data_IF_609557375093
#
_entry.id   IF_609557375093
#
_cell.length_a   1.000
_cell.length_b   1.000
_cell.length_c   1.000
_cell.angle_alpha   90.00
_cell.angle_beta   90.00
_cell.angle_gamma   90.00
#
_symmetry.space_group_name_H-M   'P 1'
#
loop_
_entity.id
_entity.type
_entity.pdbx_description
1 polymer ?
#
# COMPACT_ATOMS: atom_id res chain seq x y z
N UNK A 1 6.58 19.23 27.33
CA UNK A 1 5.89 19.51 26.51
C UNK A 1 4.73 18.31 26.27
N UNK A 2 3.50 18.06 26.42
CA UNK A 2 2.45 17.17 26.02
C UNK A 2 2.55 17.33 24.60
N UNK A 3 2.58 16.39 23.19
CA UNK A 3 2.39 16.65 21.91
C UNK A 3 0.71 16.75 21.69
N UNK A 4 0.64 17.46 20.61
CA UNK A 4 -0.80 17.55 20.56
C UNK A 4 -1.62 16.44 20.43
N UNK A 5 -1.60 15.09 20.43
CA UNK A 5 -2.00 13.79 20.48
C UNK A 5 -1.74 12.90 21.72
N UNK A 6 -1.52 13.72 22.66
CA UNK A 6 -1.46 13.45 24.32
C UNK A 6 -1.83 14.29 25.06
N UNK A 7 -2.82 15.39 24.64
CA UNK A 7 -3.33 16.07 25.19
C UNK A 7 -4.66 15.99 26.07
N UNK A 8 -5.42 15.26 25.17
CA UNK A 8 -6.84 14.33 25.44
C UNK A 8 -7.64 13.44 24.74
N UNK A 9 -8.31 12.43 24.85
CA UNK A 9 -8.80 11.79 24.08
C UNK A 9 -9.58 12.34 22.83
N UNK A 10 -10.39 13.49 22.69
CA UNK A 10 -10.55 14.08 21.52
C UNK A 10 -9.69 14.57 20.50
N UNK A 11 -8.52 15.16 21.41
CA UNK A 11 -7.20 15.21 19.89
C UNK A 11 -6.88 14.12 19.58
N UNK A 12 -6.52 12.66 20.26
CA UNK A 12 -5.94 11.99 19.49
C UNK A 12 -6.70 11.24 18.96
N UNK A 13 -8.18 11.64 18.83
CA UNK A 13 -9.15 10.98 17.93
C UNK A 13 -9.02 11.35 16.32
N UNK A 14 -9.33 12.78 16.77
CA UNK A 14 -8.84 13.61 15.63
C UNK A 14 -7.80 13.85 14.96
N UNK A 15 -6.44 13.20 15.19
CA UNK A 15 -5.52 13.54 15.01
C UNK A 15 -5.01 11.78 14.15
N UNK A 16 -5.23 10.74 15.09
CA UNK A 16 -5.76 9.22 14.13
C UNK A 16 -6.67 9.58 13.04
N UNK A 17 -7.11 10.34 13.05
CA UNK A 17 -8.14 9.92 12.04
C UNK A 17 -7.63 11.00 10.41
N UNK A 18 -6.76 12.11 11.05
CA UNK A 18 -6.44 13.11 10.36
C UNK A 18 -5.02 12.33 9.48
N UNK A 19 -4.00 11.59 10.66
CA UNK A 19 -3.03 10.74 10.09
C UNK A 19 -3.38 9.59 9.19
N UNK A 20 -4.38 9.08 9.20
CA UNK A 20 -4.99 8.02 8.13
C UNK A 20 -5.28 8.95 6.38
N UNK A 21 -5.37 9.89 6.50
CA UNK A 21 -5.24 11.12 5.20
C UNK A 21 -3.94 11.49 4.79
N UNK A 22 -3.04 11.80 5.75
CA UNK A 22 -1.93 12.21 6.12
C UNK A 22 -1.11 11.33 5.07
N UNK A 23 -0.77 10.00 5.67
CA UNK A 23 0.31 8.87 5.30
C UNK A 23 -0.41 8.73 3.66
N UNK A 24 -1.69 8.97 3.05
CA UNK A 24 -1.54 8.98 1.69
C UNK A 24 -0.81 9.82 0.86
N UNK A 25 -0.58 11.22 1.45
CA UNK A 25 -0.28 12.55 0.89
C UNK A 25 1.23 12.33 0.48
N UNK A 26 1.93 11.61 -0.40
CA UNK A 26 3.05 11.11 -0.76
C UNK A 26 3.75 12.03 -1.19
N UNK A 27 3.48 13.43 -1.93
CA UNK A 27 4.74 14.08 -1.87
C UNK A 27 5.09 15.31 -1.04
N UNK A 28 4.06 15.33 0.07
CA UNK A 28 4.77 15.84 1.50
C UNK A 28 6.37 15.56 1.91
N UNK A 29 6.07 13.83 1.72
CA UNK A 29 7.56 13.35 2.05
C UNK A 29 8.47 12.60 1.06
N UNK A 30 8.25 12.18 -0.30
CA UNK A 30 8.63 12.09 -1.09
C UNK A 30 9.79 13.35 -1.38
N UNK A 31 9.15 13.87 -1.56
CA UNK A 31 10.18 15.50 -1.72
C UNK A 31 11.46 15.55 -1.02
N UNK A 32 11.39 15.60 0.62
CA UNK A 32 12.26 15.62 1.29
C UNK A 32 13.18 14.41 1.23
N UNK A 33 12.80 13.21 1.22
CA UNK A 33 13.19 12.24 1.11
C UNK A 33 14.29 12.10 -0.18
N UNK A 34 13.56 12.79 -1.15
CA UNK A 34 14.82 12.91 -2.51
C UNK A 34 15.78 14.04 -2.60
N UNK A 35 15.59 14.66 -1.40
CA UNK A 35 16.64 15.61 -0.96
C UNK A 35 17.88 15.44 -0.20
N UNK A 36 17.23 14.68 0.68
CA UNK A 36 17.78 13.69 2.19
C UNK A 36 18.77 12.75 1.44
N UNK A 37 18.20 11.90 0.45
CA UNK A 37 18.98 10.70 0.36
C UNK A 37 19.67 10.90 -1.59
N UNK A 38 19.34 11.68 -2.44
CA UNK A 38 19.11 11.28 -3.61
C UNK A 38 18.09 10.87 -4.58
N UNK A 39 17.44 11.52 -5.51
CA UNK A 39 16.65 10.75 -6.43
C UNK A 39 17.11 9.09 -6.92
N UNK A 40 18.35 8.86 -7.47
CA UNK A 40 18.75 7.33 -7.63
C UNK A 40 19.30 6.45 -6.48
N UNK A 41 18.86 6.56 -4.90
CA UNK A 41 18.65 5.85 -3.81
C UNK A 41 17.30 5.95 -3.36
N UNK A 42 16.29 5.95 -3.74
CA UNK A 42 14.93 5.90 -3.73
C UNK A 42 14.20 5.18 -5.10
N UNK A 43 13.69 4.29 -4.96
CA UNK A 43 12.84 3.66 -5.19
C UNK A 43 11.50 3.61 -5.32
N UNK A 44 10.94 4.50 -6.52
CA UNK A 44 8.97 4.43 -6.39
C UNK A 44 8.56 3.68 -7.22
N UNK A 45 8.04 2.84 -6.58
CA UNK A 45 7.34 1.53 -7.01
C UNK A 45 5.66 1.90 -7.00
N UNK A 46 4.68 1.81 -8.40
CA UNK A 46 3.37 2.14 -7.83
C UNK A 46 2.94 0.40 -7.62
N UNK A 47 1.79 0.36 -6.85
CA UNK A 47 1.45 -0.91 -6.45
C UNK A 47 0.35 -1.74 -7.96
N UNK A 48 -0.22 -0.83 -8.60
CA UNK A 48 -1.18 -1.08 -9.97
C UNK A 48 -0.30 -2.41 -10.83
N UNK A 49 0.84 -1.29 -10.88
CA UNK A 49 1.91 -1.71 -12.03
C UNK A 49 2.71 -3.43 -11.58
N UNK A 50 2.84 -3.53 -9.98
CA UNK A 50 3.31 -4.74 -9.72
C UNK A 50 1.68 -5.72 -9.74
N UNK A 51 0.70 -5.31 -9.79
CA UNK A 51 -0.12 -5.87 -9.99
C UNK A 51 -0.18 -6.55 -11.68
N UNK A 52 -0.62 -5.34 -12.26
CA UNK A 52 -0.39 -5.94 -14.05
C UNK A 52 0.94 -6.77 -14.64
N UNK A 53 2.31 -6.39 -13.92
CA UNK A 53 3.09 -7.11 -14.25
C UNK A 53 4.16 -7.07 -13.20
N UNK A 54 4.11 -8.42 -12.18
CA UNK A 54 4.76 -8.70 -11.04
C UNK A 54 5.91 -8.77 -11.14
N UNK A 55 6.45 -9.45 -12.15
CA UNK A 55 8.18 -10.08 -13.05
C UNK A 55 8.37 -9.31 -12.97
N UNK A 56 8.53 -7.98 -14.19
CA UNK A 56 8.82 -6.52 -14.26
C UNK A 56 9.27 -5.87 -13.62
N UNK A 57 8.25 -5.76 -12.47
CA UNK A 57 8.14 -4.86 -11.20
C UNK A 57 9.43 -5.20 -10.39
N UNK A 58 9.65 -6.74 -10.07
CA UNK A 58 10.43 -7.31 -9.12
C UNK A 58 11.95 -7.06 -9.64
N UNK A 59 12.45 -6.97 -10.95
CA UNK A 59 13.18 -7.32 -12.00
C UNK A 59 13.66 -5.62 -11.70
N UNK A 60 12.63 -4.52 -11.70
CA UNK A 60 13.60 -2.99 -11.66
C UNK A 60 13.48 -2.77 -10.14
N UNK A 61 12.87 -3.92 -9.26
CA UNK A 61 13.51 -3.78 -7.55
C UNK A 61 15.20 -4.45 -7.51
N UNK A 62 15.54 -5.41 -8.21
CA UNK A 62 17.12 -5.96 -8.46
C UNK A 62 18.02 -5.44 -8.92
N UNK A 63 17.38 -4.38 -10.07
CA UNK A 63 18.07 -3.72 -10.74
C UNK A 63 18.49 -2.57 -9.83
N UNK A 64 17.94 -2.10 -9.50
CA UNK A 64 17.98 -0.90 -8.34
C UNK A 64 19.27 -1.31 -7.23
N UNK A 65 18.41 -2.31 -6.72
CA UNK A 65 19.47 -2.81 -5.11
C UNK A 65 21.29 -3.46 -6.01
N UNK A 66 20.84 -3.06 -7.15
CA UNK A 66 22.25 -3.73 -7.84
C UNK A 66 22.66 -5.48 -7.56
N UNK A 67 21.28 -6.64 -7.79
CA UNK A 67 21.48 -7.88 -7.83
C UNK A 67 21.19 -8.22 -8.80
N UNK A 68 21.90 -9.34 -8.70
CA UNK A 68 21.86 -10.76 -10.26
C UNK A 68 20.33 -10.86 -10.76
N UNK A 69 20.12 -10.49 -11.81
CA UNK A 69 18.44 -10.55 -12.48
C UNK A 69 18.30 -12.31 -12.55
N UNK A 70 16.78 -12.52 -11.66
CA UNK A 70 17.00 -14.21 -11.81
C UNK A 70 16.01 -14.54 -13.16
N UNK A 71 15.79 -15.53 -13.66
CA UNK A 71 15.19 -15.68 -14.87
C UNK A 71 13.85 -15.76 -14.57
N UNK A 72 12.69 -15.12 -15.95
CA UNK A 72 11.42 -14.86 -15.70
C UNK A 72 10.85 -15.90 -14.95
N UNK A 73 11.27 -17.08 -14.92
CA UNK A 73 10.49 -18.51 -14.67
C UNK A 73 10.41 -18.35 -13.17
N UNK A 74 11.51 -17.70 -12.71
CA UNK A 74 11.70 -17.74 -10.86
C UNK A 74 11.15 -17.34 -10.45
N UNK A 75 11.54 -15.60 -11.04
CA UNK A 75 10.75 -14.67 -10.89
C UNK A 75 9.47 -14.53 -10.75
N UNK A 76 8.30 -15.50 -11.89
CA UNK A 76 7.01 -15.56 -11.52
C UNK A 76 6.77 -16.69 -10.21
N UNK A 77 7.58 -17.47 -9.90
CA UNK A 77 7.27 -18.40 -8.94
C UNK A 77 7.54 -17.81 -7.69
N UNK A 78 8.28 -16.70 -7.86
CA UNK A 78 8.25 -16.06 -6.38
C UNK A 78 7.31 -14.76 -6.06
N UNK A 79 7.01 -14.38 -7.61
CA UNK A 79 5.52 -13.20 -7.79
C UNK A 79 4.47 -14.00 -6.89
N UNK A 80 4.19 -15.01 -7.90
CA UNK A 80 2.84 -16.19 -7.22
C UNK A 80 2.52 -17.05 -6.12
N UNK A 81 4.24 -17.20 -5.14
CA UNK A 81 3.92 -17.75 -4.10
C UNK A 81 3.19 -17.33 -2.75
N UNK A 82 2.45 -17.91 -2.46
CA UNK A 82 1.66 -17.62 -1.30
C UNK A 82 2.33 -17.51 0.00
N UNK A 83 1.94 -16.01 0.47
CA UNK A 83 2.51 -15.46 1.90
C UNK A 83 2.43 -16.09 2.95
N UNK A 84 2.81 -17.37 2.99
CA UNK A 84 2.84 -18.20 4.08
C UNK A 84 2.65 -16.83 5.56
N UNK A 85 1.65 -17.02 6.31
CA UNK A 85 1.37 -16.60 7.62
C UNK A 85 2.98 -15.85 7.85
N UNK A 86 3.30 -14.47 8.08
CA UNK A 86 3.95 -14.51 8.95
C UNK A 86 4.01 -14.02 10.56
N UNK A 87 4.07 -14.96 11.59
CA UNK A 87 3.78 -14.23 12.92
C UNK A 87 4.51 -13.10 13.09
N UNK A 88 3.29 -12.31 13.75
CA UNK A 88 4.17 -11.03 14.70
C UNK A 88 3.85 -9.89 13.44
N UNK A 89 3.76 -10.39 12.13
CA UNK A 89 3.50 -9.29 10.87
C UNK A 89 2.11 -8.44 11.57
N UNK A 90 1.68 -7.49 11.91
CA UNK A 90 0.74 -6.41 12.28
C UNK A 90 -0.18 -6.36 10.90
N UNK A 91 -1.36 -7.53 11.31
CA UNK A 91 -2.22 -7.78 9.83
C UNK A 91 -3.17 -6.60 9.95
N UNK A 92 -2.36 -5.05 9.92
CA UNK A 92 -3.63 -4.02 9.24
C UNK A 92 -3.78 -4.19 7.39
N UNK A 93 -2.33 -5.46 6.96
CA UNK A 93 -2.90 -6.05 5.95
C UNK A 93 -3.35 -7.21 5.92
N UNK A 94 -4.96 -6.56 6.47
CA UNK A 94 -6.51 -7.64 6.14
C UNK A 94 -6.55 -7.64 4.78
N UNK A 95 -6.50 -8.46 3.76
CA UNK A 95 -5.87 -8.92 2.44
C UNK A 95 -4.63 -8.65 1.69
N UNK A 96 -3.48 -9.67 1.85
CA UNK A 96 -2.95 -9.92 0.44
C UNK A 96 -4.44 -10.15 -0.31
N UNK A 97 -4.54 -9.09 -1.67
CA UNK A 97 -5.37 -9.09 -2.53
C UNK A 97 -5.52 -11.27 -3.42
N UNK A 98 -3.99 -11.01 -3.44
CA UNK A 98 -3.92 -12.83 -4.11
C UNK A 98 -4.46 -13.74 -2.96
N UNK A 99 -4.81 -13.71 -1.29
CA UNK A 99 -5.18 -14.96 -0.69
C UNK A 99 -6.70 -14.77 -0.36
N UNK A 100 -6.93 -13.09 -0.31
CA UNK A 100 -8.13 -12.89 0.50
C UNK A 100 -9.02 -13.58 -0.82
N UNK A 101 -9.26 -13.86 -1.88
CA UNK A 101 -9.82 -14.77 -2.65
C UNK A 101 -9.79 -16.21 -2.79
N UNK A 102 -8.66 -17.05 -2.05
CA UNK A 102 -8.57 -18.04 -1.67
C UNK A 102 -8.62 -18.47 -0.30
N UNK A 103 -8.49 -17.85 0.71
CA UNK A 103 -9.27 -18.73 1.92
C UNK A 103 -11.19 -18.97 1.77
N UNK A 104 -11.14 -19.75 1.00
CA UNK A 104 -12.35 -20.36 0.58
C UNK A 104 -12.57 -21.83 0.36
N UNK A 105 -11.78 -21.99 0.64
CA UNK A 105 -11.50 -23.76 0.56
C UNK A 105 -10.40 -24.40 1.45
N UNK A 106 -10.51 -24.64 2.59
CA UNK A 106 -9.72 -25.24 3.62
C UNK A 106 -10.74 -24.99 4.83
N UNK A 107 -11.67 -26.41 4.87
CA UNK A 107 -12.34 -26.51 6.05
C UNK A 107 -11.27 -26.63 7.29
N UNK A 108 -11.09 -25.45 8.15
CA UNK A 108 -10.22 -25.70 9.63
C UNK A 108 -11.31 -26.35 10.32
N UNK A 109 -11.23 -27.96 10.88
CA UNK A 109 -12.08 -28.07 12.18
C UNK A 109 -11.30 -27.63 13.19
N UNK A 110 -12.38 -27.18 14.61
CA UNK A 110 -12.45 -26.53 15.57
C UNK A 110 -12.05 -25.04 15.69
N UNK A 111 -12.98 -24.29 15.37
CA UNK A 111 -12.76 -23.25 15.92
C UNK A 111 -14.55 -22.73 16.61
N UNK A 112 -14.59 -22.42 17.82
CA UNK A 112 -15.85 -22.06 18.77
C UNK A 112 -16.88 -21.45 17.60
N UNK A 113 -18.07 -21.68 18.33
CA UNK A 113 -19.07 -20.94 17.32
C UNK A 113 -19.44 -19.77 17.74
N UNK A 114 -18.97 -18.60 16.86
CA UNK A 114 -19.14 -17.71 16.73
C UNK A 114 -18.19 -16.64 16.26
N UNK A 115 -18.55 -15.76 15.27
CA UNK A 115 -17.40 -15.24 14.86
C UNK A 115 -16.41 -15.38 13.65
N UNK A 116 -17.32 -16.49 12.84
CA UNK A 116 -16.75 -16.08 11.07
C UNK A 116 -16.12 -14.51 11.03
N UNK A 117 -15.27 -13.45 10.96
CA UNK A 117 -15.30 -12.82 10.10
C UNK A 117 -14.95 -12.54 8.95
N UNK A 118 -15.59 -13.28 8.13
CA UNK A 118 -16.14 -12.86 6.54
C UNK A 118 -16.11 -12.23 5.97
N UNK A 119 -15.40 -10.84 6.25
CA UNK A 119 -15.99 -9.00 6.08
C UNK A 119 -15.22 -9.33 4.52
N UNK A 120 -15.88 -9.74 3.48
CA UNK A 120 -15.95 -8.96 2.14
C UNK A 120 -16.05 -7.26 2.34
N UNK A 121 -14.76 -6.47 2.29
CA UNK A 121 -15.00 -5.38 2.07
C UNK A 121 -15.98 -4.56 1.11
N UNK A 122 -16.98 -3.86 1.79
CA UNK A 122 -17.89 -3.45 0.73
C UNK A 122 -17.28 -2.21 -0.14
N UNK A 123 -17.53 -2.39 -1.24
CA UNK A 123 -17.28 -1.31 -2.37
C UNK A 123 -17.14 0.03 -1.44
N UNK A 124 -16.19 1.04 -1.49
CA UNK A 124 -16.41 2.26 -1.22
C UNK A 124 -17.52 2.89 -1.80
N UNK A 125 -18.41 3.75 -0.75
CA UNK A 125 -18.94 4.56 -1.49
C UNK A 125 -18.91 5.79 -2.65
N UNK A 126 -19.31 6.06 -3.17
CA UNK A 126 -19.26 6.60 -4.27
C UNK A 126 -19.03 8.17 -3.63
N UNK A 127 -19.44 9.04 -2.71
CA UNK A 127 -19.49 10.23 -2.15
C UNK A 127 -18.25 9.92 -1.40
N UNK A 128 -17.93 9.20 -0.59
CA UNK A 128 -16.71 8.59 -0.08
C UNK A 128 -15.45 8.98 -1.22
N UNK A 129 -15.07 8.62 -2.15
CA UNK A 129 -14.76 8.35 -3.19
C UNK A 129 -14.30 9.70 -3.90
N UNK A 130 -15.67 10.49 -4.27
CA UNK A 130 -15.15 11.98 -4.63
C UNK A 130 -14.59 12.70 -3.66
N UNK A 131 -14.95 12.75 -2.61
CA UNK A 131 -14.32 13.44 -1.44
C UNK A 131 -12.66 12.94 -1.41
N UNK A 132 -12.11 11.93 -1.60
CA UNK A 132 -10.84 11.48 -1.02
C UNK A 132 -10.59 11.83 -2.59
N UNK A 133 -11.01 11.81 -3.69
CA UNK A 133 -10.17 12.04 -5.08
C UNK A 133 -10.01 13.76 -4.94
N UNK A 134 -10.43 14.52 -4.86
CA UNK A 134 -10.51 15.68 -4.54
C UNK A 134 -9.53 16.08 -3.75
N UNK A 135 -9.60 15.83 -2.66
CA UNK A 135 -8.20 15.98 -2.00
C UNK A 135 -7.51 15.82 -1.88
N UNK A 136 -7.12 14.30 -2.74
CA UNK A 136 -5.61 14.08 -2.88
C UNK A 136 -5.35 14.47 -4.40
N UNK A 137 -6.17 14.75 -5.29
CA UNK A 137 -5.93 15.72 -5.91
C UNK A 137 -4.56 16.27 -6.53
N UNK A 138 -4.44 17.65 -5.59
CA UNK A 138 -3.30 18.20 -5.52
C UNK A 138 -1.52 17.84 -5.15
N UNK A 139 -2.27 16.86 -4.40
CA UNK A 139 -0.87 16.06 -3.85
C UNK A 139 -0.50 15.08 -4.93
N UNK A 140 -1.20 14.72 -5.03
CA UNK A 140 -1.16 13.33 -6.54
C UNK A 140 -0.38 14.66 -7.94
N UNK A 141 -1.03 15.47 -8.05
CA UNK A 141 -0.72 16.47 -9.01
C UNK A 141 0.85 16.65 -9.17
N UNK A 142 1.49 17.16 -7.87
CA UNK A 142 2.44 17.07 -7.30
C UNK A 142 3.88 16.33 -7.12
N UNK A 143 3.02 14.87 -6.66
CA UNK A 143 4.48 13.80 -6.99
C UNK A 143 4.42 13.76 -8.51
N UNK A 144 3.10 13.62 -9.30
CA UNK A 144 3.21 12.89 -10.74
C UNK A 144 4.12 13.94 -11.59
N UNK A 145 4.48 15.53 -10.70
CA UNK A 145 5.19 16.99 -11.54
C UNK A 145 6.82 16.65 -10.99
N UNK A 146 6.85 15.75 -9.26
CA UNK A 146 7.97 15.70 -8.85
C UNK A 146 8.77 14.38 -9.39
N UNK A 147 8.19 13.26 -9.85
CA UNK A 147 8.29 12.35 -10.08
C UNK A 147 8.61 12.40 -11.99
N UNK A 148 7.97 12.95 -12.83
CA UNK A 148 7.86 13.04 -14.04
C UNK A 148 7.55 11.70 -14.84
N UNK A 149 6.17 11.82 -13.96
CA UNK A 149 5.44 10.48 -14.36
C UNK A 149 3.79 11.12 -13.99
N UNK A 150 2.66 10.86 -15.54
CA UNK A 150 1.66 11.28 -15.25
C UNK A 150 0.79 10.20 -14.49
N UNK A 151 1.42 8.87 -14.48
CA UNK A 151 0.65 7.64 -13.87
C UNK A 151 0.10 7.65 -12.58
N UNK A 152 1.06 8.86 -11.48
CA UNK A 152 0.51 9.43 -9.99
C UNK A 152 -0.03 9.92 -10.36
N UNK A 153 -1.28 10.43 -11.15
CA UNK A 153 -2.45 11.04 -11.26
C UNK A 153 -3.74 10.35 -10.75
N UNK A 154 -3.15 8.49 -10.94
CA UNK A 154 -3.84 7.60 -10.76
C UNK A 154 -5.90 7.81 -11.55
N UNK A 155 -5.22 7.98 -12.83
CA UNK A 155 -6.49 8.50 -13.69
C UNK A 155 -7.08 7.03 -14.08
N UNK A 156 -6.37 5.83 -13.51
CA UNK A 156 -6.55 5.02 -14.43
C UNK A 156 -7.08 3.50 -13.52
N UNK A 157 -7.68 3.96 -12.16
CA UNK A 157 -7.86 3.18 -10.96
C UNK A 157 -9.24 3.94 -10.39
#
# INVERSE_FOLDING_TARGET
>A
AKSFEGIDQLYENVYYHADQFLKGAYALYVDEWIRAFGHRRILILRTEDYWADPTSTISRAFAFLDLAQLPPAELHTIATRPVAYLPGSNSTFSADKRVANRIRAVPTPASAPGHTLTRVPLPMPTEAATLLHGFYAPFNAELAKLLGDERFLWKDV
#
